data_IF_979577402560
#
_entry.id   IF_979577402560
#
_cell.length_a   1.000
_cell.length_b   1.000
_cell.length_c   1.000
_cell.angle_alpha   90.00
_cell.angle_beta   90.00
_cell.angle_gamma   90.00
#
_symmetry.space_group_name_H-M   'P 1'
#
loop_
_entity.id
_entity.type
_entity.pdbx_description
1 polymer ?
#
# COMPACT_ATOMS: atom_id res chain seq x y z
N UNK A 1 -25.17 -9.26 30.70
CA UNK A 1 -24.79 -8.18 29.51
C UNK A 1 -23.42 -8.31 29.42
N UNK A 2 -23.01 -8.58 30.19
CA UNK A 2 -21.07 -9.17 29.89
C UNK A 2 -20.60 -9.79 28.71
N UNK A 3 -21.74 -10.74 28.19
CA UNK A 3 -21.40 -11.42 26.70
C UNK A 3 -21.63 -10.83 25.82
N UNK A 4 -22.80 -10.07 26.00
CA UNK A 4 -23.27 -9.03 24.31
C UNK A 4 -22.01 -8.29 24.63
N UNK A 5 -21.32 -7.78 25.06
CA UNK A 5 -20.12 -7.03 25.01
C UNK A 5 -18.78 -7.48 24.11
N UNK A 6 -18.94 -8.69 25.30
CA UNK A 6 -17.97 -10.06 24.14
C UNK A 6 -18.05 -10.30 22.69
N UNK A 7 -19.06 -10.46 22.60
CA UNK A 7 -19.93 -11.09 21.49
C UNK A 7 -19.46 -9.94 20.25
N UNK A 8 -19.88 -8.62 20.39
CA UNK A 8 -19.99 -7.18 19.85
C UNK A 8 -18.41 -7.38 19.90
N UNK A 9 -17.05 -7.47 20.74
CA UNK A 9 -15.64 -7.48 20.30
C UNK A 9 -15.09 -8.17 19.19
N UNK A 10 -15.66 -9.49 19.24
CA UNK A 10 -15.14 -10.65 18.43
C UNK A 10 -16.53 -10.45 17.03
N UNK A 11 -17.32 -10.15 16.71
CA UNK A 11 -18.02 -9.83 15.55
C UNK A 11 -17.56 -8.63 15.12
N UNK A 12 -16.97 -7.58 15.81
CA UNK A 12 -16.42 -6.47 15.33
C UNK A 12 -14.37 -7.07 14.59
N UNK A 13 -14.30 -7.57 15.22
CA UNK A 13 -13.33 -8.17 14.80
C UNK A 13 -12.97 -9.13 13.41
N UNK A 14 -13.80 -10.45 13.74
CA UNK A 14 -14.17 -10.78 12.00
C UNK A 14 -14.69 -9.67 11.52
N UNK A 15 -16.20 -8.80 11.77
CA UNK A 15 -15.90 -7.43 10.48
C UNK A 15 -14.90 -6.95 9.82
N UNK A 16 -14.17 -6.57 11.29
CA UNK A 16 -12.83 -6.04 10.64
C UNK A 16 -11.68 -6.89 9.78
N UNK A 17 -11.70 -8.06 9.96
CA UNK A 17 -11.13 -8.82 8.88
C UNK A 17 -11.69 -8.91 7.94
N UNK A 18 -13.37 -9.21 7.45
CA UNK A 18 -13.58 -9.20 6.38
C UNK A 18 -13.62 -8.19 6.07
N UNK A 19 -13.82 -6.64 6.36
CA UNK A 19 -13.93 -5.11 5.78
C UNK A 19 -12.31 -5.00 5.33
N UNK A 20 -11.22 -5.44 6.06
CA UNK A 20 -9.90 -5.02 5.24
C UNK A 20 -9.64 -5.86 4.51
N UNK A 21 -10.38 -6.77 3.64
CA UNK A 21 -10.22 -7.69 2.84
C UNK A 21 -11.46 -6.80 1.45
N UNK A 22 -12.62 -6.40 2.03
CA UNK A 22 -13.52 -5.84 1.64
C UNK A 22 -13.11 -4.53 1.11
N UNK A 23 -12.44 -3.94 1.72
CA UNK A 23 -11.87 -2.36 1.44
C UNK A 23 -10.76 -1.97 0.07
N UNK A 24 -10.39 -3.53 -0.04
CA UNK A 24 -9.09 -3.56 -1.02
C UNK A 24 -9.70 -3.04 -2.45
N UNK A 25 -10.66 -3.44 -2.79
CA UNK A 25 -10.93 -3.22 -4.14
C UNK A 25 -11.52 -2.04 -4.94
N UNK A 26 -11.17 -0.89 -4.06
CA UNK A 26 -11.92 0.23 -4.31
C UNK A 26 -10.90 1.47 -4.32
N UNK A 27 -9.69 1.15 -3.97
CA UNK A 27 -8.74 2.58 -3.58
C UNK A 27 -7.77 2.45 -4.42
N UNK A 28 -7.13 0.70 -5.04
CA UNK A 28 -6.02 0.41 -6.28
C UNK A 28 -6.39 1.25 -7.63
N UNK A 29 -7.43 1.02 -7.88
CA UNK A 29 -8.75 1.55 -9.29
C UNK A 29 -9.20 2.91 -9.00
N UNK A 30 -8.59 3.74 -8.32
CA UNK A 30 -9.24 5.13 -8.12
C UNK A 30 -8.42 6.14 -9.23
N UNK A 31 -8.81 6.20 -10.27
CA UNK A 31 -8.11 7.18 -11.52
C UNK A 31 -8.04 7.98 -10.72
N UNK A 32 -6.78 9.14 -11.20
CA UNK A 32 -6.16 10.45 -10.78
C UNK A 32 -6.93 11.07 -10.91
N UNK A 33 -7.49 11.48 -12.49
CA UNK A 33 -8.39 11.73 -13.41
C UNK A 33 -9.81 12.58 -12.58
N UNK A 34 -10.28 11.03 -11.39
CA UNK A 34 -11.75 11.20 -10.72
C UNK A 34 -11.24 12.01 -9.67
N UNK A 35 -10.30 11.58 -9.25
CA UNK A 35 -10.05 12.83 -8.04
C UNK A 35 -9.65 14.19 -8.28
N UNK A 36 -8.93 14.66 -9.33
CA UNK A 36 -8.51 15.80 -10.02
C UNK A 36 -10.02 16.69 -10.17
N UNK A 37 -11.19 15.92 -11.03
CA UNK A 37 -12.25 16.76 -11.58
C UNK A 37 -13.08 16.60 -10.39
N UNK A 38 -13.56 16.06 -9.35
CA UNK A 38 -14.04 16.20 -7.81
C UNK A 38 -13.22 17.74 -6.95
N UNK A 39 -11.66 17.13 -7.31
CA UNK A 39 -11.02 18.44 -6.33
C UNK A 39 -10.95 19.55 -6.97
N UNK A 40 -11.82 20.34 -8.53
CA UNK A 40 -11.53 21.66 -9.04
C UNK A 40 -13.29 21.58 -9.20
N UNK A 41 -14.03 20.84 -9.02
CA UNK A 41 -15.49 21.21 -8.77
C UNK A 41 -16.16 21.31 -7.24
N UNK A 42 -15.21 20.86 -6.18
CA UNK A 42 -15.89 21.27 -4.77
C UNK A 42 -15.07 22.19 -3.99
N UNK A 43 -15.44 23.21 -3.39
CA UNK A 43 -15.01 24.23 -2.58
C UNK A 43 -14.03 23.72 -1.75
N UNK A 44 -13.38 24.38 -0.98
CA UNK A 44 -12.30 24.00 0.33
C UNK A 44 -12.66 23.20 0.85
N UNK A 45 -14.02 23.65 2.00
CA UNK A 45 -14.47 22.64 2.89
C UNK A 45 -14.89 21.64 2.19
N UNK A 46 -15.26 21.03 1.41
CA UNK A 46 -15.64 19.67 1.45
C UNK A 46 -14.54 19.04 1.03
N UNK A 47 -13.42 19.15 0.24
CA UNK A 47 -12.83 18.32 0.10
C UNK A 47 -11.95 17.86 1.40
N UNK A 48 -11.72 18.65 2.38
CA UNK A 48 -10.74 18.96 3.42
C UNK A 48 -11.48 18.00 4.84
N UNK A 49 -12.95 18.00 4.27
CA UNK A 49 -13.62 17.03 5.22
C UNK A 49 -13.68 15.49 4.65
N UNK A 50 -13.93 15.26 3.36
CA UNK A 50 -13.24 14.25 2.77
C UNK A 50 -12.60 13.49 3.45
N UNK A 51 -11.32 14.32 3.19
CA UNK A 51 -9.40 13.73 3.62
C UNK A 51 -9.52 13.61 4.98
N UNK A 52 -10.24 14.33 5.73
CA UNK A 52 -10.37 14.02 7.06
C UNK A 52 -11.18 13.32 7.44
N UNK A 53 -12.25 12.48 7.17
CA UNK A 53 -13.04 11.39 7.11
C UNK A 53 -11.86 9.89 6.45
N UNK A 54 -11.56 10.32 5.70
CA UNK A 54 -10.48 9.24 5.13
C UNK A 54 -9.34 9.15 6.40
N UNK A 55 -8.69 10.31 7.00
CA UNK A 55 -8.11 9.66 8.32
C UNK A 55 -8.64 9.27 9.34
N UNK A 56 -9.84 9.38 9.92
CA UNK A 56 -10.49 8.92 10.58
C UNK A 56 -10.90 7.36 10.16
N UNK A 57 -10.72 6.75 8.48
CA UNK A 57 -10.98 5.28 8.58
C UNK A 57 -9.99 4.67 8.53
N UNK A 58 -8.73 5.52 8.45
CA UNK A 58 -7.59 4.93 8.51
C UNK A 58 -6.70 4.75 9.41
N UNK A 59 -7.46 5.52 10.98
CA UNK A 59 -7.02 4.72 12.00
C UNK A 59 -7.29 3.33 12.18
N UNK A 60 -8.35 3.05 11.62
CA UNK A 60 -8.57 1.43 11.90
C UNK A 60 -7.59 0.51 10.99
N UNK A 61 -6.88 1.33 10.35
CA UNK A 61 -5.84 0.52 9.84
C UNK A 61 -5.23 -0.80 10.83
N UNK A 62 -4.55 -1.45 10.32
CA UNK A 62 -3.19 -2.47 11.50
C UNK A 62 -2.32 -2.02 11.13
N UNK A 63 -1.64 -0.71 10.65
CA UNK A 63 -0.59 -0.19 11.20
C UNK A 63 -0.89 0.83 12.27
N UNK A 64 -1.79 1.53 12.53
CA UNK A 64 -2.09 2.40 13.42
C UNK A 64 -2.36 1.79 14.75
N UNK A 65 -3.30 0.24 14.74
CA UNK A 65 -3.80 0.24 15.85
C UNK A 65 -2.79 -0.23 16.49
N UNK A 66 -1.78 -1.42 16.52
CA UNK A 66 -0.65 -1.43 17.56
C UNK A 66 -0.14 -0.38 18.20
N UNK A 67 -0.32 0.94 17.89
CA UNK A 67 0.37 2.01 18.28
C UNK A 67 -0.47 2.28 20.09
N UNK A 68 -2.03 1.97 19.64
CA UNK A 68 -2.68 1.65 21.24
C UNK A 68 -2.67 1.03 22.24
N UNK A 69 -1.97 -0.02 22.05
CA UNK A 69 -1.33 -1.10 23.07
C UNK A 69 -0.23 -0.59 23.86
N UNK A 70 0.71 0.36 22.84
CA UNK A 70 2.09 0.33 23.80
C UNK A 70 1.84 1.93 24.33
N UNK A 71 0.97 2.88 23.93
CA UNK A 71 0.72 3.98 24.62
C UNK A 71 -0.68 4.06 25.60
N UNK A 72 -1.34 3.21 25.90
CA UNK A 72 -2.09 2.44 27.01
C UNK A 72 -0.59 1.72 27.44
N UNK A 73 0.38 0.77 27.53
CA UNK A 73 1.42 0.05 28.34
C UNK A 73 1.89 1.46 29.10
N UNK A 74 2.39 2.56 28.53
CA UNK A 74 3.21 4.07 29.04
C UNK A 74 2.33 4.60 30.24
N UNK A 75 1.02 4.73 29.68
CA UNK A 75 -0.06 5.51 30.12
C UNK A 75 -0.46 4.59 31.96
N UNK A 76 -0.42 3.39 31.52
CA UNK A 76 -1.20 2.41 33.06
C UNK A 76 0.00 2.27 33.88
N UNK A 77 1.45 2.12 32.88
CA UNK A 77 2.36 1.90 33.92
C UNK A 77 3.19 3.24 34.73
N UNK A 78 2.51 4.38 34.60
CA UNK A 78 2.45 5.46 35.43
C UNK A 78 1.31 5.48 36.66
N UNK A 79 1.30 4.92 37.41
CA UNK A 79 0.05 4.47 38.40
C UNK A 79 -0.80 5.76 39.39
N UNK A 80 -0.49 6.98 38.32
CA UNK A 80 -0.84 8.40 38.92
C UNK A 80 -1.06 9.37 37.73
N UNK A 81 -1.49 9.01 36.53
CA UNK A 81 -1.91 10.30 35.42
C UNK A 81 -3.16 10.73 35.88
N UNK A 82 -3.49 12.07 35.99
CA UNK A 82 -4.51 12.68 36.00
C UNK A 82 -4.91 12.59 34.35
N UNK A 83 -6.54 12.39 33.86
CA UNK A 83 -6.50 12.87 32.60
C UNK A 83 -6.33 13.85 32.06
N UNK A 84 -5.76 15.16 32.23
CA UNK A 84 -5.24 16.17 32.28
C UNK A 84 -3.89 16.01 31.18
N UNK A 85 -3.03 15.10 32.58
CA UNK A 85 -1.42 15.10 31.54
C UNK A 85 -2.09 14.03 30.44
N UNK A 86 -2.87 12.82 30.21
CA UNK A 86 -3.41 11.94 29.22
C UNK A 86 -3.65 13.03 28.17
N UNK A 87 -4.38 13.89 28.00
CA UNK A 87 -4.53 14.41 26.80
C UNK A 87 -3.53 15.52 26.15
N UNK A 88 -2.81 16.41 27.37
CA UNK A 88 -1.65 17.05 26.85
C UNK A 88 -0.99 16.22 26.45
N UNK A 89 -0.52 14.71 26.74
CA UNK A 89 0.67 13.73 25.75
C UNK A 89 0.10 13.53 24.45
N UNK A 90 -1.40 13.10 24.54
CA UNK A 90 -2.02 12.93 23.56
C UNK A 90 -2.20 14.22 22.13
N UNK A 91 -2.09 15.56 22.42
CA UNK A 91 -1.94 16.39 21.87
C UNK A 91 -0.82 16.53 20.92
N UNK A 92 0.41 16.75 22.52
CA UNK A 92 1.41 17.10 21.70
C UNK A 92 1.94 15.98 20.50
N UNK A 93 1.32 14.19 20.99
CA UNK A 93 2.04 13.32 19.94
C UNK A 93 1.14 13.70 18.53
N UNK A 94 -0.52 14.02 18.47
CA UNK A 94 -0.81 14.29 17.11
C UNK A 94 -0.60 15.38 16.76
N UNK A 95 0.23 16.37 16.93
CA UNK A 95 0.59 17.69 16.84
C UNK A 95 2.15 17.41 15.86
N UNK A 96 2.98 16.25 16.85
CA UNK A 96 4.50 16.18 16.26
C UNK A 96 3.95 14.82 15.10
N UNK A 97 3.22 14.44 15.10
CA UNK A 97 2.95 13.76 13.57
C UNK A 97 2.18 14.23 12.56
N UNK A 98 1.25 15.56 12.60
CA UNK A 98 0.47 16.50 11.83
C UNK A 98 2.00 17.50 11.63
N UNK A 99 2.23 18.06 12.38
CA UNK A 99 3.94 18.54 11.78
C UNK A 99 4.74 17.80 10.86
N UNK A 100 5.16 16.41 10.97
CA UNK A 100 5.39 15.76 10.54
C UNK A 100 5.07 15.38 9.11
N UNK A 101 4.16 15.26 9.14
CA UNK A 101 3.22 14.65 7.55
C UNK A 101 3.12 15.70 6.98
N UNK A 102 2.73 17.24 7.49
CA UNK A 102 3.01 18.19 6.84
C UNK A 102 3.96 18.38 5.90
N UNK A 103 5.05 18.29 6.71
CA UNK A 103 6.76 18.58 6.26
C UNK A 103 6.48 17.42 4.78
N UNK A 104 6.71 16.40 5.30
CA UNK A 104 6.40 15.24 4.08
C UNK A 104 5.88 15.75 2.67
N UNK A 105 4.48 16.40 2.94
CA UNK A 105 3.91 16.82 1.89
C UNK A 105 4.46 17.91 1.33
N UNK A 106 4.83 18.77 1.74
CA UNK A 106 5.50 20.36 1.25
C UNK A 106 7.01 19.43 0.28
N UNK A 107 7.61 18.58 1.09
CA UNK A 107 9.02 18.13 0.58
C UNK A 107 8.52 17.24 -0.96
N UNK A 108 7.77 16.45 -0.96
CA UNK A 108 6.86 15.90 -1.46
C UNK A 108 6.47 16.60 -2.78
N UNK A 109 6.02 17.88 -2.66
CA UNK A 109 5.76 19.31 -3.58
C UNK A 109 7.04 19.68 -4.27
N UNK A 110 7.79 19.52 -3.46
CA UNK A 110 9.13 19.66 -3.58
C UNK A 110 10.24 19.00 -5.16
N UNK A 111 9.83 17.59 -4.02
CA UNK A 111 10.55 17.04 -4.87
C UNK A 111 10.08 16.08 -6.34
N UNK A 112 8.30 16.18 -6.57
CA UNK A 112 7.53 15.86 -7.92
C UNK A 112 8.20 14.46 -8.01
N UNK A 113 7.62 14.24 -9.21
CA UNK A 113 7.48 12.66 -9.70
C UNK A 113 8.68 11.78 -9.91
N UNK A 114 9.57 12.15 -8.84
CA UNK A 114 11.26 11.86 -8.51
C UNK A 114 10.79 10.71 -7.20
N UNK A 115 9.87 11.14 -6.33
CA UNK A 115 9.97 10.50 -5.34
C UNK A 115 8.95 9.23 -5.16
N UNK A 116 7.81 9.60 -5.75
CA UNK A 116 7.49 8.31 -6.45
C UNK A 116 8.75 6.86 -7.41
N UNK A 117 8.97 7.35 -7.89
CA UNK A 117 10.41 6.14 -8.58
C UNK A 117 11.15 6.06 -7.27
N UNK A 118 11.68 6.53 -6.14
CA UNK A 118 12.45 6.23 -5.07
C UNK A 118 11.99 5.10 -4.63
N UNK A 119 10.43 5.30 -3.50
CA UNK A 119 9.95 4.65 -3.01
C UNK A 119 9.28 3.23 -3.57
N UNK A 120 9.78 2.89 -5.34
CA UNK A 120 9.24 1.93 -5.45
C UNK A 120 10.63 1.18 -5.85
N UNK A 121 12.09 1.42 -5.27
CA UNK A 121 13.07 0.87 -5.08
C UNK A 121 12.82 -0.53 -4.40
N UNK A 122 13.27 -1.52 -4.99
CA UNK A 122 13.28 -2.72 -4.35
C UNK A 122 13.98 -2.51 -2.74
N UNK A 123 15.53 -1.75 -3.12
CA UNK A 123 16.10 -2.05 -1.80
C UNK A 123 15.12 -1.59 -0.69
N UNK A 124 13.97 -0.02 -1.21
CA UNK A 124 13.48 0.70 -0.03
C UNK A 124 12.48 -0.89 0.47
N UNK A 125 11.73 -1.58 -0.61
CA UNK A 125 10.71 -2.29 -0.03
C UNK A 125 11.12 -3.32 1.46
N UNK A 126 12.92 -3.48 0.69
CA UNK A 126 13.15 -4.82 1.43
C UNK A 126 13.42 -4.28 2.99
N UNK A 127 14.02 -2.62 3.36
CA UNK A 127 14.04 -2.29 3.96
C UNK A 127 12.99 -1.85 5.19
N UNK A 128 12.00 -1.78 4.43
CA UNK A 128 10.35 -1.22 5.20
C UNK A 128 10.23 -2.71 5.66
N UNK A 129 9.95 -3.72 4.81
CA UNK A 129 9.97 -5.21 5.02
C UNK A 129 10.77 -5.27 6.28
N UNK A 130 11.58 -5.62 6.28
CA UNK A 130 12.40 -5.84 7.48
C UNK A 130 11.96 -5.29 8.41
N UNK A 131 12.15 -3.71 8.70
CA UNK A 131 11.45 -3.22 9.59
C UNK A 131 10.19 -3.85 10.33
N UNK A 132 9.46 -3.82 9.26
CA UNK A 132 8.18 -4.46 9.99
C UNK A 132 8.32 -5.87 9.97
N UNK A 133 8.65 -6.78 9.88
CA UNK A 133 9.25 -7.72 10.82
C UNK A 133 9.83 -8.15 12.04
N UNK A 134 10.79 -6.65 12.02
CA UNK A 134 10.95 -6.76 13.35
C UNK A 134 10.32 -5.86 14.18
N UNK A 135 9.48 -4.99 13.87
CA UNK A 135 8.38 -4.73 15.12
C UNK A 135 7.46 -5.75 15.61
N UNK A 136 6.81 -6.66 14.21
CA UNK A 136 6.18 -7.69 14.25
C UNK A 136 7.16 -8.66 15.78
N UNK A 137 8.28 -9.34 15.18
CA UNK A 137 9.05 -9.84 16.32
C UNK A 137 8.63 -9.19 17.85
N UNK A 138 8.97 -7.88 18.06
CA UNK A 138 8.43 -7.24 19.31
C UNK A 138 7.25 -7.27 20.14
N UNK A 139 6.53 -7.19 18.48
CA UNK A 139 5.42 -7.65 19.39
C UNK A 139 4.77 -8.96 19.98
N UNK A 140 5.39 -10.25 19.46
CA UNK A 140 5.58 -11.51 20.18
C UNK A 140 5.59 -11.95 20.91
N UNK A 141 6.93 -10.49 21.61
CA UNK A 141 7.62 -11.16 23.11
C UNK A 141 9.17 -11.59 22.74
N UNK A 142 9.06 -12.02 21.39
CA UNK A 142 10.42 -12.99 21.37
C UNK A 142 11.67 -12.18 21.63
N UNK A 143 11.65 -10.67 21.30
CA UNK A 143 12.43 -9.82 22.10
C UNK A 143 11.68 -8.83 22.78
N UNK A 144 11.84 -9.71 24.08
CA UNK A 144 11.86 -8.62 25.31
C UNK A 144 13.06 -7.64 25.06
N UNK A 145 12.97 -6.63 24.51
CA UNK A 145 14.10 -5.61 24.45
C UNK A 145 14.05 -5.19 25.59
N UNK A 146 14.87 -6.28 26.90
CA UNK A 146 15.31 -5.65 27.96
C UNK A 146 16.26 -4.93 27.78
N UNK A 147 16.17 -3.75 27.00
CA UNK A 147 17.82 -2.77 27.45
C UNK A 147 18.21 -2.30 28.24
N UNK A 148 19.53 -2.86 28.51
CA UNK A 148 20.35 -3.51 29.81
C UNK A 148 19.82 -1.79 30.47
N UNK A 149 19.44 -2.43 31.73
CA UNK A 149 19.23 -1.58 32.43
C UNK A 149 19.52 -0.18 32.70
N UNK A 150 21.27 -0.20 32.63
CA UNK A 150 22.39 0.80 32.56
C UNK A 150 21.66 1.81 30.95
N UNK A 151 21.12 1.91 30.17
CA UNK A 151 20.96 2.75 29.12
C UNK A 151 20.24 3.27 29.53
N UNK A 152 18.80 2.46 29.46
CA UNK A 152 17.31 3.02 30.18
C UNK A 152 17.73 4.31 31.37
N UNK A 153 18.33 3.96 32.80
CA UNK A 153 18.85 4.27 33.65
C UNK A 153 19.39 5.69 33.19
N UNK A 154 20.57 5.52 32.25
CA UNK A 154 20.83 6.69 31.66
C UNK A 154 20.42 7.98 30.86
N UNK A 155 19.15 7.24 29.94
CA UNK A 155 18.60 8.52 29.57
C UNK A 155 17.14 8.39 30.13
N UNK A 156 16.64 7.98 31.03
CA UNK A 156 15.34 8.41 32.20
C UNK A 156 16.43 9.77 33.37
N UNK A 157 17.64 9.69 33.57
CA UNK A 157 18.16 10.58 34.45
C UNK A 157 18.42 11.31 33.70
N UNK A 158 18.95 11.79 32.47
CA UNK A 158 18.86 12.68 31.79
C UNK A 158 17.03 13.17 31.35
N UNK A 159 16.53 12.58 30.81
CA UNK A 159 15.04 12.70 30.93
C UNK A 159 14.61 13.51 32.02
N UNK A 160 14.38 13.40 33.22
CA UNK A 160 14.81 13.39 34.81
C UNK A 160 14.92 15.27 34.79
N UNK A 161 16.42 15.48 34.97
CA UNK A 161 17.21 16.71 34.96
C UNK A 161 16.56 17.68 33.73
N UNK A 162 15.59 17.42 32.58
CA UNK A 162 15.09 18.83 31.52
C UNK A 162 13.34 18.04 31.43
N UNK A 163 12.99 18.80 31.80
CA UNK A 163 11.35 18.76 31.89
C UNK A 163 11.16 18.84 30.83
N UNK A 164 11.68 18.91 29.40
CA UNK A 164 11.29 19.06 27.88
C UNK A 164 11.91 17.92 27.40
N UNK A 165 12.14 17.29 28.19
CA UNK A 165 13.43 15.54 27.39
C UNK A 165 12.28 14.49 26.76
N UNK A 166 10.87 14.94 27.50
CA UNK A 166 10.11 13.94 26.64
C UNK A 166 9.42 14.70 25.53
N UNK A 167 9.32 15.53 25.12
CA UNK A 167 9.18 16.64 23.68
C UNK A 167 9.60 16.08 22.49
N UNK A 168 11.48 16.14 22.74
CA UNK A 168 12.34 15.95 21.61
C UNK A 168 12.60 14.05 21.59
N UNK A 169 12.34 13.28 22.61
CA UNK A 169 11.57 12.03 22.53
C UNK A 169 10.59 11.48 21.63
N UNK A 170 9.61 12.29 22.01
CA UNK A 170 7.89 12.05 21.21
C UNK A 170 8.39 12.56 19.54
N UNK A 171 8.81 13.29 19.33
CA UNK A 171 9.37 14.09 17.79
C UNK A 171 10.45 12.67 17.01
N UNK A 172 11.04 12.67 17.35
CA UNK A 172 11.94 11.20 17.42
C UNK A 172 10.79 10.09 17.32
N UNK A 173 10.27 9.65 18.37
CA UNK A 173 9.31 8.67 17.80
C UNK A 173 8.33 8.81 16.78
N UNK A 174 7.90 10.29 16.75
CA UNK A 174 6.85 10.51 15.35
C UNK A 174 7.31 10.60 14.11
N UNK A 175 9.10 10.82 14.10
CA UNK A 175 9.60 10.86 12.75
C UNK A 175 9.93 9.17 12.41
N UNK A 176 10.22 7.92 13.21
CA UNK A 176 10.34 6.93 12.95
C UNK A 176 9.05 6.59 12.69
N UNK A 177 7.68 6.85 13.21
CA UNK A 177 6.39 6.24 13.34
C UNK A 177 6.09 6.66 11.42
N UNK A 178 6.29 7.92 11.49
CA UNK A 178 6.11 8.62 9.44
C UNK A 178 6.87 7.75 9.00
N UNK A 179 7.49 7.11 8.73
CA UNK A 179 8.83 6.42 7.70
C UNK A 179 7.88 5.10 7.74
N UNK A 180 7.43 4.56 8.84
CA UNK A 180 6.84 3.07 8.86
C UNK A 180 5.84 2.99 8.06
N UNK A 181 4.76 4.21 8.70
CA UNK A 181 3.68 4.49 8.26
C UNK A 181 3.52 4.47 7.00
N UNK A 182 4.36 5.14 6.40
CA UNK A 182 4.33 5.61 4.67
C UNK A 182 4.24 4.24 3.64
N UNK A 183 4.55 3.43 3.82
CA UNK A 183 4.30 1.98 2.70
C UNK A 183 2.34 1.64 2.84
N UNK A 184 2.02 2.01 4.29
CA UNK A 184 0.26 1.98 4.39
C UNK A 184 -0.22 2.97 4.00
N UNK A 185 0.40 4.11 3.70
CA UNK A 185 -0.67 5.17 3.30
C UNK A 185 -0.68 5.57 2.00
N UNK A 186 0.88 4.75 1.40
CA UNK A 186 0.77 5.04 -0.04
C UNK A 186 -0.54 5.40 -1.10
N UNK A 187 -1.83 4.87 -1.19
CA UNK A 187 -2.44 4.81 -1.82
C UNK A 187 -3.33 6.27 -1.78
N UNK A 188 -3.42 6.78 -0.69
CA UNK A 188 -3.91 8.13 -0.22
C UNK A 188 -2.74 9.15 -1.26
N UNK A 189 -1.35 8.99 -0.45
CA UNK A 189 -0.41 10.13 -0.61
C UNK A 189 -0.08 10.25 -2.26
N UNK A 190 -0.35 8.87 -3.16
CA UNK A 190 -0.40 8.99 -4.49
C UNK A 190 -1.28 9.50 -5.38
N UNK A 191 -2.85 10.16 -4.83
CA UNK A 191 -3.80 10.81 -5.14
C UNK A 191 -3.41 12.09 -4.94
N UNK A 192 -3.15 12.45 -3.91
CA UNK A 192 -2.68 13.72 -3.29
C UNK A 192 -1.42 14.26 -4.17
N UNK A 193 -0.47 13.59 -4.67
CA UNK A 193 0.67 13.68 -4.71
C UNK A 193 0.44 13.92 -6.72
N UNK A 194 -0.67 13.41 -7.05
CA UNK A 194 -0.55 13.33 -8.78
C UNK A 194 -1.60 14.76 -8.71
N UNK A 195 -2.26 15.42 -8.01
CA UNK A 195 -2.77 16.37 -7.54
C UNK A 195 -2.04 17.46 -7.72
N UNK A 196 -1.06 17.49 -6.82
CA UNK A 196 0.11 18.43 -6.50
C UNK A 196 1.27 18.79 -8.01
N UNK A 197 1.29 17.48 -8.54
CA UNK A 197 1.99 17.58 -9.73
C UNK A 197 1.69 18.40 -11.02
N UNK A 198 0.30 18.25 -10.81
CA UNK A 198 -0.76 19.03 -12.03
C UNK A 198 -1.08 20.29 -11.76
N UNK A 199 -1.06 20.83 -9.99
CA UNK A 199 -1.52 22.31 -9.91
C UNK A 199 -0.39 22.88 -9.51
N UNK A 200 0.88 22.12 -8.91
CA UNK A 200 2.25 23.14 -9.04
C UNK A 200 2.24 24.06 -7.56
N UNK A 201 1.33 23.88 -6.57
CA UNK A 201 1.03 24.46 -5.52
C UNK A 201 1.26 23.54 -4.31
N UNK A 202 2.56 23.60 -3.97
CA UNK A 202 3.13 22.59 -3.00
C UNK A 202 2.82 22.67 -1.28
N UNK A 203 2.16 24.19 -1.13
CA UNK A 203 1.20 24.34 0.16
C UNK A 203 0.10 23.70 0.23
N UNK A 204 -0.68 22.98 -0.71
CA UNK A 204 -1.78 22.65 -0.39
C UNK A 204 -1.55 21.19 -0.20
N UNK A 205 -0.49 20.45 -0.84
CA UNK A 205 -0.59 19.32 -0.13
C UNK A 205 -0.10 19.29 1.39
N UNK A 206 0.79 20.27 1.82
CA UNK A 206 0.90 20.27 3.20
C UNK A 206 -0.43 20.36 4.00
N UNK A 207 -1.44 21.20 3.54
CA UNK A 207 -2.45 21.44 4.16
C UNK A 207 -3.56 20.55 4.47
N UNK A 208 -3.57 19.66 3.39
CA UNK A 208 -4.51 17.82 3.21
C UNK A 208 -3.68 17.14 4.19
N UNK A 209 -2.33 16.74 4.27
CA UNK A 209 -1.65 15.97 4.98
C UNK A 209 -2.04 16.33 6.44
N UNK A 210 -1.71 17.51 6.65
CA UNK A 210 -1.89 18.24 7.88
C UNK A 210 -3.42 17.48 8.48
N UNK A 211 -4.61 17.96 7.70
CA UNK A 211 -5.75 17.44 8.33
C UNK A 211 -5.83 16.01 8.70
N UNK A 212 -5.73 15.32 7.50
CA UNK A 212 -6.06 14.24 7.60
C UNK A 212 -4.74 13.24 8.89
N UNK A 213 -3.87 13.98 8.88
CA UNK A 213 -3.26 13.42 10.61
C UNK A 213 -3.86 13.85 11.47
N UNK A 214 -4.75 15.10 11.54
CA UNK A 214 -5.44 15.18 12.45
C UNK A 214 -6.54 14.79 12.49
N UNK A 215 -7.52 13.97 11.26
CA UNK A 215 -8.41 13.04 11.08
C UNK A 215 -8.05 11.51 11.99
N UNK A 216 -7.01 10.84 11.89
CA UNK A 216 -6.51 9.65 12.62
C UNK A 216 -6.23 10.26 14.13
N UNK A 217 -5.47 11.30 14.03
CA UNK A 217 -5.58 11.42 15.79
C UNK A 217 -6.45 11.67 16.78
N UNK A 218 -7.84 11.87 16.44
CA UNK A 218 -9.02 12.35 16.97
C UNK A 218 -9.88 10.71 17.38
N UNK A 219 -9.58 9.84 16.72
CA UNK A 219 -10.00 8.04 17.21
C UNK A 219 -8.91 7.86 19.06
N UNK A 220 -8.02 8.09 18.35
CA UNK A 220 -6.67 7.77 19.71
C UNK A 220 -6.95 8.92 20.72
N UNK A 221 -7.04 9.96 20.65
CA UNK A 221 -7.42 10.65 21.72
C UNK A 221 -8.68 10.50 22.38
N UNK A 222 -9.79 10.03 22.07
CA UNK A 222 -10.72 9.47 22.25
C UNK A 222 -10.55 8.31 23.19
N UNK A 223 -9.93 7.67 22.69
CA UNK A 223 -9.18 5.87 23.14
C UNK A 223 -8.38 6.56 24.81
N UNK A 224 -7.54 7.34 24.26
CA UNK A 224 -6.80 7.90 25.53
C UNK A 224 -7.46 8.70 26.37
N UNK A 225 -8.39 9.38 26.41
CA UNK A 225 -9.05 10.13 27.12
C UNK A 225 -9.90 9.13 28.11
N UNK A 226 -10.60 7.89 27.45
CA UNK A 226 -11.65 7.01 27.95
C UNK A 226 -10.88 5.90 28.64
N UNK A 227 -9.47 5.38 28.59
CA UNK A 227 -8.95 4.66 29.47
C UNK A 227 -8.71 4.15 30.61
N UNK A 228 -9.36 5.72 31.26
CA UNK A 228 -9.49 5.44 32.56
C UNK A 228 -10.75 4.88 33.27
N UNK A 229 -11.48 5.11 32.36
CA UNK A 229 -12.93 4.00 33.22
C UNK A 229 -13.51 2.75 32.24
N UNK A 230 -12.72 2.25 30.99
CA UNK A 230 -13.59 1.25 30.18
C UNK A 230 -12.18 0.17 29.82
N UNK A 231 -11.31 0.12 30.42
CA UNK A 231 -10.27 -0.98 30.22
C UNK A 231 -10.11 -1.76 30.94
N UNK A 232 -10.39 -2.86 31.25
CA UNK A 232 -10.04 -4.05 31.98
C UNK A 232 -8.86 -4.13 32.62
N UNK A 233 -8.80 -4.61 33.79
CA UNK A 233 -7.36 -4.57 33.88
C UNK A 233 -6.56 -5.65 33.31
N UNK A 234 -5.06 -5.32 32.99
CA UNK A 234 -4.09 -5.57 32.14
C UNK A 234 -4.09 -6.98 32.38
N UNK A 235 -4.87 -7.84 31.56
CA UNK A 235 -4.76 -9.55 31.55
C UNK A 235 -4.35 -10.54 30.66
N UNK A 236 -4.51 -11.07 30.63
CA UNK A 236 -4.11 -11.91 29.21
C UNK A 236 -4.43 -12.32 28.28
N UNK A 237 -5.92 -11.32 28.33
CA UNK A 237 -6.65 -10.60 27.13
C UNK A 237 -5.45 -9.93 25.88
N UNK A 238 -5.04 -9.29 26.79
CA UNK A 238 -3.97 -7.79 26.18
C UNK A 238 -2.69 -8.74 25.35
N UNK A 239 -2.25 -10.09 25.87
CA UNK A 239 -1.04 -10.32 25.41
C UNK A 239 -2.03 -11.35 23.75
N UNK A 240 -2.79 -11.41 23.80
CA UNK A 240 -3.53 -12.13 22.73
C UNK A 240 -3.96 -11.46 21.31
N UNK A 241 -4.30 -10.06 22.19
CA UNK A 241 -4.32 -8.50 21.19
C UNK A 241 -3.25 -8.22 20.51
N UNK A 242 -2.15 -8.45 21.36
CA UNK A 242 -0.76 -8.14 20.79
C UNK A 242 -0.35 -9.33 19.41
N UNK A 243 -0.72 -10.50 19.98
CA UNK A 243 -0.39 -11.79 18.91
C UNK A 243 -1.03 -11.65 17.87
N UNK A 244 -2.18 -11.33 18.16
CA UNK A 244 -2.94 -11.18 16.47
C UNK A 244 -2.84 -9.67 15.92
N UNK A 245 -1.96 -8.88 16.41
CA UNK A 245 -1.83 -7.64 15.16
C UNK A 245 -0.06 -7.76 15.00
N UNK A 246 0.62 -8.93 16.21
CA UNK A 246 1.82 -9.09 15.65
C UNK A 246 1.83 -9.50 14.17
N UNK A 247 0.28 -10.86 13.96
CA UNK A 247 0.17 -11.51 12.78
C UNK A 247 -0.36 -10.84 11.50
N UNK A 248 -1.18 -9.59 11.41
CA UNK A 248 -1.86 -9.11 11.08
C UNK A 248 -0.45 -8.11 10.06
N UNK A 249 0.24 -7.42 10.87
CA UNK A 249 1.60 -6.77 10.40
C UNK A 249 2.81 -7.99 9.65
N UNK A 250 2.46 -9.00 9.60
CA UNK A 250 3.47 -10.01 9.34
C UNK A 250 2.82 -10.40 8.05
N UNK A 251 1.25 -10.46 7.95
CA UNK A 251 0.41 -10.42 6.88
C UNK A 251 0.43 -9.72 5.34
N UNK A 252 0.35 -8.29 6.23
CA UNK A 252 1.00 -6.93 5.18
C UNK A 252 2.57 -7.08 4.88
N UNK A 253 3.29 -7.75 6.03
CA UNK A 253 4.83 -7.81 5.21
C UNK A 253 4.69 -8.64 4.22
N UNK A 254 3.99 -9.81 4.19
CA UNK A 254 4.12 -10.97 3.29
C UNK A 254 3.46 -10.04 1.93
N UNK A 255 1.79 -9.36 1.73
CA UNK A 255 1.43 -8.94 0.98
C UNK A 255 2.58 -7.99 -0.13
N UNK A 256 3.13 -6.67 0.94
CA UNK A 256 4.05 -5.99 0.14
C UNK A 256 5.56 -7.23 -0.33
N UNK A 257 6.16 -8.11 0.08
CA UNK A 257 6.80 -8.99 -0.61
C UNK A 257 6.60 -9.62 -1.63
N UNK A 258 5.09 -9.67 -2.09
CA UNK A 258 4.13 -9.73 -3.22
C UNK A 258 4.64 -9.51 -4.12
N UNK A 259 4.85 -8.07 -4.37
CA UNK A 259 4.96 -7.26 -5.42
C UNK A 259 6.64 -7.25 -5.92
N UNK A 260 7.43 -8.08 -5.30
CA UNK A 260 8.86 -8.34 -5.52
C UNK A 260 9.25 -9.93 -5.82
N UNK A 261 8.38 -10.88 -5.52
CA UNK A 261 8.59 -12.21 -5.03
C UNK A 261 8.02 -12.81 -6.41
N UNK A 262 8.38 -14.10 -7.11
CA UNK A 262 7.47 -14.93 -7.50
C UNK A 262 6.03 -15.60 -6.98
N UNK A 263 4.88 -15.38 -7.19
CA UNK A 263 3.85 -15.94 -7.09
C UNK A 263 4.20 -16.95 -6.20
N UNK A 264 5.04 -18.17 -6.39
CA UNK A 264 5.55 -19.34 -5.63
C UNK A 264 5.79 -19.00 -4.06
N UNK A 265 6.75 -18.28 -4.14
CA UNK A 265 7.05 -17.41 -2.99
C UNK A 265 6.08 -16.87 -2.06
N UNK A 266 5.45 -16.11 -2.53
CA UNK A 266 4.22 -15.14 -1.80
C UNK A 266 3.06 -16.34 -1.31
N UNK A 267 2.45 -17.28 -2.12
CA UNK A 267 1.67 -18.32 -1.29
C UNK A 267 2.51 -18.53 -0.32
N UNK A 268 3.63 -19.65 -0.52
CA UNK A 268 4.63 -20.48 0.47
C UNK A 268 4.30 -19.59 1.87
N UNK A 269 5.15 -18.23 1.37
CA UNK A 269 5.05 -17.37 2.75
C UNK A 269 3.95 -17.28 3.36
N UNK A 270 2.56 -17.08 3.01
CA UNK A 270 1.23 -16.77 3.18
C UNK A 270 0.73 -18.36 3.64
N UNK A 271 1.01 -19.29 3.60
CA UNK A 271 1.13 -20.63 3.58
C UNK A 271 1.92 -20.82 5.19
N UNK A 272 3.40 -20.40 5.58
CA UNK A 272 3.92 -20.57 6.27
C UNK A 272 3.27 -19.23 7.61
N UNK A 273 2.94 -18.37 6.90
CA UNK A 273 2.53 -17.62 7.92
C UNK A 273 1.07 -17.92 8.81
N UNK A 274 -0.19 -18.62 7.78
CA UNK A 274 -1.08 -19.24 8.19
C UNK A 274 -0.79 -20.36 9.30
N UNK A 275 -0.31 -21.17 9.00
CA UNK A 275 0.23 -22.10 9.84
C UNK A 275 1.22 -22.20 10.93
N UNK A 276 1.86 -20.79 11.13
CA UNK A 276 2.73 -20.30 12.44
C UNK A 276 1.50 -19.93 13.68
N UNK A 277 0.99 -18.79 12.78
CA UNK A 277 -0.40 -18.25 13.10
C UNK A 277 -1.67 -19.49 14.17
N UNK A 278 -2.17 -19.98 13.45
CA UNK A 278 -2.97 -21.36 13.80
C UNK A 278 -1.54 -21.92 14.90
N UNK A 279 -0.62 -22.36 15.36
CA UNK A 279 -0.33 -23.00 16.06
C UNK A 279 0.36 -22.06 17.28
N UNK A 280 0.32 -20.53 16.90
CA UNK A 280 0.50 -19.33 18.03
C UNK A 280 -0.79 -19.28 18.55
N UNK A 281 -2.03 -19.76 18.30
CA UNK A 281 -2.98 -19.60 18.72
C UNK A 281 -3.46 -20.58 19.73
N UNK A 282 -2.74 -21.68 19.61
CA UNK A 282 -2.81 -22.58 20.80
C UNK A 282 -4.21 -23.87 20.23
N UNK A 283 -4.25 -23.96 18.86
CA UNK A 283 -4.85 -25.51 18.34
C UNK A 283 -4.16 -26.44 18.51
N UNK A 284 -3.06 -26.76 19.15
CA UNK A 284 -2.79 -27.90 19.60
C UNK A 284 -3.14 -28.09 21.42
N UNK A 285 -3.49 -27.02 21.97
CA UNK A 285 -3.87 -26.67 23.15
C UNK A 285 -5.22 -27.04 23.73
N UNK A 286 -5.62 -28.19 24.57
CA UNK A 286 -6.93 -28.52 24.75
C UNK A 286 -7.53 -27.24 25.67
N UNK A 287 -8.69 -26.38 25.28
CA UNK A 287 -8.84 -25.50 25.98
C UNK A 287 -10.33 -26.30 26.67
N UNK A 288 -10.42 -25.55 28.16
CA UNK A 288 -11.45 -26.41 28.95
C UNK A 288 -13.26 -25.56 28.72
N UNK A 289 -12.67 -24.01 28.42
CA UNK A 289 -13.49 -22.85 27.78
C UNK A 289 -14.03 -22.64 27.01
N UNK A 290 -15.45 -22.72 26.92
CA UNK A 290 -15.95 -23.05 25.58
C UNK A 290 -16.01 -22.12 24.45
N UNK A 291 -15.37 -20.34 24.96
CA UNK A 291 -14.56 -19.77 24.05
C UNK A 291 -13.53 -19.95 23.73
N UNK A 292 -12.73 -20.85 24.21
CA UNK A 292 -11.31 -21.28 24.13
C UNK A 292 -11.35 -22.51 22.92
N UNK A 293 -12.76 -23.40 22.76
CA UNK A 293 -12.90 -23.66 21.75
C UNK A 293 -13.86 -23.95 20.20
N UNK A 294 -14.07 -22.55 20.48
CA UNK A 294 -14.56 -21.51 19.45
C UNK A 294 -12.88 -20.94 18.53
N UNK A 295 -11.97 -20.57 19.59
CA UNK A 295 -11.06 -20.32 19.07
C UNK A 295 -10.27 -21.29 17.81
N UNK A 296 -9.52 -22.05 19.09
CA UNK A 296 -9.49 -23.14 18.63
C UNK A 296 -9.87 -23.72 17.02
N UNK A 297 -11.46 -23.96 17.14
CA UNK A 297 -11.99 -24.10 15.48
C UNK A 297 -11.26 -23.24 14.19
N UNK A 298 -11.69 -21.85 14.65
CA UNK A 298 -10.86 -21.22 13.85
C UNK A 298 -9.57 -21.15 13.63
N UNK A 299 -8.80 -21.57 14.55
CA UNK A 299 -7.23 -22.09 14.19
C UNK A 299 -7.02 -23.13 13.47
N UNK A 300 -8.19 -24.19 13.76
CA UNK A 300 -8.16 -25.30 12.60
C UNK A 300 -8.40 -25.60 11.31
N UNK A 301 -9.60 -24.44 11.39
CA UNK A 301 -9.92 -23.89 9.34
C UNK A 301 -8.54 -22.97 9.20
N UNK A 302 -8.17 -22.16 9.58
CA UNK A 302 -7.11 -21.63 9.24
C UNK A 302 -5.83 -22.45 8.58
N UNK A 303 -6.02 -23.48 9.30
CA UNK A 303 -4.78 -24.41 9.28
C UNK A 303 -5.10 -25.44 8.26
N UNK A 304 -5.87 -25.50 7.87
CA UNK A 304 -6.31 -26.54 6.73
C UNK A 304 -6.59 -25.28 5.32
N UNK A 305 -7.04 -24.10 5.41
CA UNK A 305 -6.42 -23.18 4.47
C UNK A 305 -4.88 -22.69 4.73
N UNK A 306 -4.58 -22.76 5.16
CA UNK A 306 -2.81 -22.91 4.81
C UNK A 306 -2.35 -24.38 4.25
N UNK A 307 -3.09 -25.63 4.25
CA UNK A 307 -2.44 -26.75 3.90
C UNK A 307 -2.96 -26.77 2.51
N UNK A 308 -4.23 -26.41 2.51
CA UNK A 308 -4.74 -26.18 0.93
C UNK A 308 -3.94 -25.37 -0.20
N UNK A 309 -3.76 -24.12 0.78
CA UNK A 309 -2.72 -23.82 -0.20
C UNK A 309 -1.26 -23.89 -0.41
N UNK A 310 -0.98 -24.46 0.39
CA UNK A 310 0.37 -25.17 0.44
C UNK A 310 0.70 -26.51 -0.45
N UNK A 311 -0.33 -27.44 -0.48
CA UNK A 311 -0.60 -28.53 -1.00
C UNK A 311 -0.68 -27.77 -2.49
N UNK A 312 -2.18 -26.77 -2.80
CA UNK A 312 -2.11 -26.61 -4.61
C UNK A 312 -0.79 -26.02 -4.90
N UNK A 313 0.26 -25.17 -4.22
CA UNK A 313 1.56 -24.89 -4.42
C UNK A 313 1.93 -26.01 -4.85
N UNK A 314 2.59 -26.78 -4.34
CA UNK A 314 2.96 -28.44 -4.26
C UNK A 314 3.13 -28.52 -5.48
N UNK A 315 1.52 -28.93 -5.48
CA UNK A 315 1.06 -29.88 -6.72
C UNK A 315 1.23 -29.18 -8.02
N UNK A 316 0.95 -27.81 -8.08
CA UNK A 316 1.49 -27.02 -9.51
C UNK A 316 2.94 -26.80 -9.82
N UNK A 317 3.58 -27.19 -8.76
CA UNK A 317 5.02 -27.72 -9.37
C UNK A 317 5.57 -28.88 -9.42
N UNK A 318 4.87 -29.84 -8.67
CA UNK A 318 4.80 -31.06 -9.64
C UNK A 318 4.19 -32.04 -10.88
N UNK A 319 3.08 -30.64 -11.01
CA UNK A 319 2.48 -30.90 -12.60
C UNK A 319 2.99 -30.02 -13.47
N UNK A 320 3.60 -28.37 -13.27
CA UNK A 320 4.44 -28.29 -14.47
C UNK A 320 5.44 -28.94 -14.66
N UNK A 321 5.68 -30.24 -14.40
CA UNK A 321 7.17 -31.02 -14.83
C UNK A 321 6.15 -32.16 -15.72
N UNK A 322 5.02 -32.28 -16.07
CA UNK A 322 4.29 -33.32 -17.12
C UNK A 322 3.27 -32.07 -17.41
N UNK A 323 4.15 -32.09 -19.14
CA UNK A 323 3.12 -31.15 -19.80
C UNK A 323 2.15 -30.24 -19.98
N UNK A 324 3.14 -28.72 -19.96
CA UNK A 324 1.95 -27.89 -20.66
C UNK A 324 2.95 -27.41 -21.55
N UNK A 325 3.02 -27.55 -22.97
CA UNK A 325 2.99 -26.60 -24.34
C UNK A 325 1.96 -25.83 -24.19
N UNK A 326 1.46 -24.78 -22.89
CA UNK A 326 0.66 -24.11 -23.27
C UNK A 326 1.21 -22.64 -24.32
N UNK A 327 0.80 -22.74 -25.72
CA UNK A 327 0.44 -21.97 -26.73
C UNK A 327 0.38 -20.51 -25.29
N UNK A 328 1.63 -19.61 -24.81
CA UNK A 328 1.20 -18.57 -24.36
C UNK A 328 1.02 -17.37 -25.30
N UNK A 329 0.10 -17.45 -26.18
CA UNK A 329 -0.53 -16.50 -26.88
C UNK A 329 0.09 -14.87 -26.22
N UNK A 330 1.83 -15.17 -26.81
CA UNK A 330 2.30 -13.70 -26.14
C UNK A 330 1.83 -12.56 -27.57
N UNK A 331 1.32 -11.32 -26.52
CA UNK A 331 1.15 -10.42 -27.41
C UNK A 331 2.28 -9.87 -28.45
N UNK A 332 1.90 -9.20 -29.72
CA UNK A 332 2.88 -9.09 -30.67
C UNK A 332 3.67 -7.67 -30.69
N UNK A 333 4.43 -7.38 -29.35
CA UNK A 333 5.37 -6.20 -28.86
C UNK A 333 6.52 -6.05 -29.06
N UNK A 334 6.78 -5.42 -29.89
CA UNK A 334 8.45 -5.33 -30.39
C UNK A 334 9.09 -4.38 -28.82
N UNK A 335 9.52 -5.15 -28.66
CA UNK A 335 10.92 -3.91 -27.40
C UNK A 335 11.61 -2.76 -27.68
N UNK A 336 11.59 -1.71 -26.80
CA UNK A 336 11.89 -0.67 -27.39
C UNK A 336 12.98 -0.12 -26.64
N UNK A 337 14.04 0.42 -26.36
CA UNK A 337 15.07 1.16 -25.41
C UNK A 337 15.43 2.64 -25.42
N UNK A 338 15.32 3.22 -26.08
CA UNK A 338 15.68 4.26 -26.97
C UNK A 338 14.80 5.34 -27.92
N UNK A 339 15.08 6.06 -27.90
CA UNK A 339 14.27 7.12 -28.52
C UNK A 339 14.32 7.19 -30.19
N UNK A 340 15.79 6.91 -30.51
CA UNK A 340 15.95 6.66 -32.00
C UNK A 340 15.31 5.59 -32.25
N UNK A 341 15.16 4.32 -31.61
CA UNK A 341 14.39 3.33 -32.33
C UNK A 341 12.91 3.48 -32.27
N UNK A 342 12.23 3.96 -31.55
CA UNK A 342 10.92 4.47 -31.66
C UNK A 342 10.65 5.44 -32.82
N UNK A 343 11.47 6.35 -32.90
CA UNK A 343 11.75 7.31 -33.98
C UNK A 343 11.87 6.43 -35.07
N UNK A 344 12.67 5.35 -35.32
CA UNK A 344 12.56 4.34 -36.29
C UNK A 344 11.31 3.86 -36.81
N UNK A 345 10.55 2.97 -35.74
CA UNK A 345 9.36 2.34 -35.85
C UNK A 345 8.20 3.43 -36.26
N UNK A 346 8.41 4.44 -35.87
CA UNK A 346 7.14 5.41 -36.39
C UNK A 346 7.14 5.57 -38.07
N UNK A 347 8.72 5.49 -38.29
CA UNK A 347 8.57 6.02 -39.43
C UNK A 347 8.17 5.28 -40.64
N UNK A 348 8.71 3.86 -40.01
CA UNK A 348 8.35 2.86 -40.56
C UNK A 348 7.11 2.86 -40.90
N UNK A 349 6.18 2.53 -39.85
CA UNK A 349 4.49 2.78 -40.07
C UNK A 349 4.31 3.45 -41.03
N UNK A 350 4.64 5.44 -40.89
CA UNK A 350 4.40 5.88 -42.02
C UNK A 350 4.46 5.13 -43.33
N UNK A 351 5.45 4.72 -43.88
CA UNK A 351 5.76 4.16 -44.87
C UNK A 351 4.70 3.07 -45.30
N UNK A 352 4.29 2.30 -44.11
CA UNK A 352 3.79 0.89 -44.39
C UNK A 352 2.10 1.25 -43.96
N UNK A 353 1.96 2.61 -43.90
CA UNK A 353 0.42 3.26 -43.26
C UNK A 353 -0.13 2.36 -42.66
N UNK A 354 0.35 1.64 -41.54
CA UNK A 354 0.19 1.48 -40.10
C UNK A 354 0.04 2.32 -39.00
N UNK A 355 -1.24 1.98 -38.65
CA UNK A 355 -1.15 3.12 -36.94
C UNK A 355 -0.34 2.25 -36.00
N UNK A 356 0.42 3.28 -35.07
CA UNK A 356 1.25 2.47 -33.79
C UNK A 356 0.74 2.74 -32.73
N UNK A 357 0.67 1.70 -31.25
CA UNK A 357 0.55 1.29 -30.32
C UNK A 357 2.05 1.36 -29.76
N UNK A 358 1.98 2.52 -28.99
CA UNK A 358 3.26 2.77 -27.55
C UNK A 358 3.15 2.38 -26.17
N UNK A 359 3.42 1.49 -25.44
CA UNK A 359 3.11 1.36 -24.50
C UNK A 359 4.61 1.32 -23.81
N UNK A 360 4.39 2.73 -22.88
CA UNK A 360 5.21 2.79 -21.63
C UNK A 360 5.33 1.98 -21.05
N UNK A 361 6.35 1.16 -19.94
CA UNK A 361 6.31 0.07 -18.98
C UNK A 361 7.23 0.58 -18.15
N UNK A 362 7.04 -0.01 -16.81
CA UNK A 362 8.38 -0.37 -16.11
C UNK A 362 8.40 -2.08 -15.52
N UNK A 363 9.73 -2.08 -15.08
CA UNK A 363 9.68 -3.51 -14.48
C UNK A 363 9.29 -3.51 -13.39
N UNK A 364 9.16 -2.59 -12.04
CA UNK A 364 8.44 -2.66 -10.83
C UNK A 364 7.00 -2.33 -10.71
N UNK A 365 6.62 -1.81 -12.11
CA UNK A 365 4.88 -1.15 -11.99
C UNK A 365 4.37 -2.66 -11.98
N UNK A 366 3.76 -2.54 -10.99
CA UNK A 366 2.50 -3.54 -10.43
C UNK A 366 0.97 -3.77 -12.11
N UNK A 367 0.95 -2.60 -12.08
CA UNK A 367 -0.16 -2.41 -12.61
C UNK A 367 -0.10 -3.09 -14.55
N UNK A 368 1.43 -2.72 -14.67
CA UNK A 368 1.96 -3.07 -15.80
C UNK A 368 2.13 -4.57 -16.00
N UNK A 369 2.26 -5.09 -15.28
CA UNK A 369 2.76 -6.29 -14.94
C UNK A 369 0.88 -7.28 -15.04
N UNK A 370 0.35 -6.54 -14.31
CA UNK A 370 -0.97 -6.86 -14.40
C UNK A 370 -1.85 -6.81 -15.49
N UNK A 371 -1.33 -6.28 -16.03
CA UNK A 371 -2.10 -5.64 -17.55
C UNK A 371 -1.12 -6.46 -18.56
N UNK A 372 0.00 -7.17 -18.59
CA UNK A 372 0.63 -7.83 -19.07
C UNK A 372 -0.02 -9.41 -19.20
N UNK A 373 -0.32 -10.19 -17.87
CA UNK A 373 -1.14 -11.01 -17.16
C UNK A 373 -2.00 -11.47 -17.88
N UNK A 374 -3.39 -10.00 -17.23
CA UNK A 374 -4.74 -9.86 -17.38
C UNK A 374 -5.37 -9.64 -19.14
N UNK A 375 -4.04 -8.87 -19.56
CA UNK A 375 -4.78 -8.14 -20.96
C UNK A 375 -4.01 -8.49 -21.54
N UNK A 376 -2.72 -8.03 -22.66
CA UNK A 376 -1.99 -7.88 -23.48
C UNK A 376 -2.03 -9.08 -23.47
N UNK A 377 -2.03 -10.27 -23.07
CA UNK A 377 -1.33 -11.96 -23.24
C UNK A 377 -2.71 -12.67 -23.83
N UNK A 378 -4.08 -11.57 -23.74
CA UNK A 378 -5.47 -12.46 -24.01
C UNK A 378 -5.57 -12.42 -25.64
N UNK A 379 -6.28 -13.67 -26.00
CA UNK A 379 -6.49 -14.15 -27.59
C UNK A 379 -7.20 -12.78 -28.37
N UNK A 380 -8.41 -12.58 -27.80
CA UNK A 380 -8.62 -11.38 -28.56
C UNK A 380 -8.65 -9.76 -28.45
N UNK A 381 -7.20 -9.69 -27.53
CA UNK A 381 -6.25 -8.47 -27.37
C UNK A 381 -5.58 -8.74 -28.30
N UNK A 382 -4.79 -9.69 -28.38
CA UNK A 382 -4.03 -10.33 -29.37
C UNK A 382 -4.42 -9.96 -30.81
N UNK A 383 -5.38 -10.11 -31.09
CA UNK A 383 -6.30 -10.19 -32.27
C UNK A 383 -6.68 -8.71 -32.61
N UNK A 384 -7.44 -7.94 -31.92
CA UNK A 384 -7.53 -6.39 -31.85
C UNK A 384 -5.94 -5.91 -32.18
N UNK A 385 -4.65 -6.16 -31.92
CA UNK A 385 -3.32 -5.31 -31.82
C UNK A 385 -3.00 -6.26 -33.24
N UNK A 386 -3.44 -7.02 -34.03
CA UNK A 386 -3.01 -7.47 -35.35
C UNK A 386 -3.53 -6.44 -36.38
N UNK A 387 -2.24 -6.21 -36.97
CA UNK A 387 -2.66 -5.20 -37.92
C UNK A 387 -1.98 -3.98 -37.34
N UNK A 388 -1.65 -3.71 -36.60
CA UNK A 388 -0.51 -2.53 -35.52
C UNK A 388 1.04 -2.47 -35.76
N UNK A 389 1.59 -1.49 -35.55
CA UNK A 389 2.93 -1.91 -34.93
C UNK A 389 2.84 -1.85 -33.62
N UNK A 390 2.98 -2.38 -32.61
CA UNK A 390 2.98 -2.69 -31.31
C UNK A 390 4.58 -2.53 -30.94
N UNK A 391 4.47 -1.19 -30.15
CA UNK A 391 6.16 -0.64 -29.46
C UNK A 391 6.19 -1.13 -27.73
N UNK A 392 6.82 -1.65 -27.26
CA UNK A 392 6.63 -1.61 -25.53
C UNK A 392 8.42 -0.97 -25.32
N UNK A 393 8.03 0.06 -24.43
CA UNK A 393 8.77 1.03 -24.30
C UNK A 393 9.57 1.18 -22.32
N UNK A 394 10.58 0.59 -22.08
CA UNK A 394 11.34 0.39 -20.76
C UNK A 394 11.46 1.43 -20.41
N UNK A 395 11.22 2.20 -19.43
CA UNK A 395 10.85 3.42 -18.33
C UNK A 395 11.75 2.59 -17.20
N UNK A 396 11.99 1.46 -16.67
CA UNK A 396 12.02 0.82 -15.27
C UNK A 396 14.02 1.88 -15.02
N UNK A 397 14.66 1.87 -16.04
CA UNK A 397 16.37 2.53 -15.80
C UNK A 397 15.96 4.41 -15.82
N UNK A 398 15.32 4.39 -14.11
CA UNK A 398 15.33 5.85 -14.09
C UNK A 398 16.79 6.41 -14.36
N UNK A 399 17.72 5.95 -13.85
CA UNK A 399 18.77 6.46 -14.17
C UNK A 399 19.70 6.84 -15.60
N UNK A 400 19.04 6.23 -16.24
CA UNK A 400 19.60 6.66 -17.75
C UNK A 400 18.84 7.64 -18.02
N UNK A 401 19.96 8.36 -18.51
CA UNK A 401 19.49 9.29 -19.65
C UNK A 401 18.55 9.85 -20.78
N UNK A 402 18.70 8.24 -21.57
CA UNK A 402 17.70 7.77 -22.64
C UNK A 402 16.16 7.96 -22.06
N UNK A 403 15.91 7.35 -20.79
CA UNK A 403 14.43 7.38 -20.04
C UNK A 403 14.28 8.77 -20.12
N UNK A 404 14.88 9.69 -19.51
CA UNK A 404 14.36 10.91 -18.99
C UNK A 404 14.52 11.81 -20.45
N UNK A 405 14.96 11.79 -21.46
CA UNK A 405 14.31 12.26 -22.40
C UNK A 405 13.20 11.56 -23.32
N UNK A 406 12.69 10.43 -23.15
CA UNK A 406 11.56 10.18 -23.53
C UNK A 406 10.59 10.47 -23.17
N UNK A 407 10.85 10.71 -21.45
CA UNK A 407 10.14 10.66 -20.85
C UNK A 407 9.04 12.19 -21.03
N UNK A 408 10.30 12.97 -21.25
CA UNK A 408 10.07 14.84 -21.56
C UNK A 408 9.72 15.02 -22.46
N UNK A 409 9.83 14.13 -23.80
CA UNK A 409 9.31 13.73 -25.54
C UNK A 409 8.14 13.76 -25.43
N UNK A 410 7.35 12.60 -24.93
CA UNK A 410 6.16 12.43 -24.82
C UNK A 410 5.43 12.58 -23.27
N UNK A 411 5.66 13.24 -22.60
CA UNK A 411 5.11 14.27 -21.44
C UNK A 411 4.62 12.85 -20.22
N UNK A 412 5.70 11.88 -20.36
CA UNK A 412 5.02 10.75 -19.70
C UNK A 412 5.38 10.64 -17.96
N UNK A 413 4.40 10.93 -17.61
CA UNK A 413 4.46 11.56 -16.01
C UNK A 413 4.10 10.13 -14.85
N UNK A 414 3.73 8.89 -15.67
CA UNK A 414 3.06 7.61 -14.81
C UNK A 414 3.21 6.44 -16.04
N UNK A 415 3.73 5.41 -15.35
CA UNK A 415 3.89 3.74 -16.28
C UNK A 415 2.46 3.18 -15.43
N UNK A 416 1.50 1.95 -16.27
CA UNK A 416 1.82 2.19 -17.58
C UNK A 416 1.02 3.71 -18.36
N UNK A 417 1.87 3.85 -19.56
CA UNK A 417 0.80 4.90 -20.48
C UNK A 417 1.14 4.12 -21.71
N UNK A 418 -0.36 4.39 -22.31
CA UNK A 418 -0.51 4.27 -24.05
C UNK A 418 -1.16 5.46 -24.99
N UNK A 419 -0.09 5.16 -25.52
CA UNK A 419 -0.19 6.45 -26.71
C UNK A 419 -0.11 6.03 -28.16
N UNK A 420 -1.40 6.04 -28.54
CA UNK A 420 -1.52 5.75 -30.21
C UNK A 420 -1.52 6.77 -31.00
N UNK A 421 -0.84 6.71 -32.30
CA UNK A 421 -0.71 7.05 -33.79
C UNK A 421 -1.22 6.50 -34.74
N UNK A 422 -2.10 7.56 -35.30
CA UNK A 422 -2.64 7.17 -36.94
C UNK A 422 -1.48 7.06 -37.70
N UNK A 423 -1.74 6.33 -39.02
CA UNK A 423 -1.05 6.14 -40.11
C UNK A 423 -0.24 7.57 -40.46
N UNK A 424 -0.93 8.40 -40.27
CA UNK A 424 0.36 9.88 -41.02
C UNK A 424 1.26 9.73 -39.55
N UNK A 425 1.32 9.41 -38.62
CA UNK A 425 2.30 9.32 -37.82
C UNK A 425 1.81 10.56 -36.63
N UNK A 426 0.72 11.00 -36.96
CA UNK A 426 0.49 11.78 -36.12
C UNK A 426 -0.47 11.40 -34.33
N UNK A 427 0.09 11.97 -33.30
CA UNK A 427 -0.64 11.38 -31.79
C UNK A 427 -1.96 11.21 -31.83
N UNK A 428 -2.62 10.49 -31.72
CA UNK A 428 -4.49 10.44 -31.30
C UNK A 428 -4.41 10.66 -30.05
N UNK A 429 -4.21 12.15 -29.45
CA UNK A 429 -4.27 12.68 -28.15
C UNK A 429 -5.99 12.17 -27.05
N UNK A 430 -6.77 12.16 -28.17
CA UNK A 430 -7.84 11.99 -27.66
C UNK A 430 -8.15 10.16 -27.11
N UNK A 431 -7.58 9.52 -27.27
CA UNK A 431 -7.19 7.93 -26.97
C UNK A 431 -5.88 7.31 -26.22
N UNK A 432 -5.24 8.33 -25.75
CA UNK A 432 -4.38 7.94 -24.81
C UNK A 432 -4.61 7.78 -23.77
N UNK A 433 -4.17 7.00 -22.54
CA UNK A 433 -4.26 6.50 -21.36
C UNK A 433 -3.36 6.18 -20.62
N UNK A 434 -3.68 6.05 -19.49
CA UNK A 434 -2.62 6.59 -18.25
C UNK A 434 -3.19 5.46 -17.21
N UNK A 435 -2.43 4.51 -16.60
CA UNK A 435 -2.53 3.38 -15.64
C UNK A 435 -3.63 2.40 -16.07
N UNK A 436 -4.09 1.48 -15.23
CA UNK A 436 -4.00 0.16 -15.17
C UNK A 436 -5.44 0.15 -16.60
N UNK A 437 -5.92 -0.62 -17.62
CA UNK A 437 -7.22 -0.32 -18.08
C UNK A 437 -7.34 -2.28 -18.50
N UNK A 438 -8.76 -2.11 -18.08
CA UNK A 438 -9.66 -3.35 -18.89
C UNK A 438 -9.46 -3.90 -19.92
N UNK A 439 -9.50 -5.11 -20.00
CA UNK A 439 -9.27 -6.06 -21.31
C UNK A 439 -10.52 -5.27 -22.40
N UNK A 440 -11.71 -5.11 -21.52
CA UNK A 440 -12.76 -4.73 -22.63
C UNK A 440 -12.57 -3.28 -22.98
N UNK A 441 -12.41 -2.01 -22.34
CA UNK A 441 -11.39 -0.88 -22.65
C UNK A 441 -10.79 -0.78 -23.67
N UNK A 442 -9.53 -1.57 -23.52
CA UNK A 442 -8.75 -1.40 -24.17
C UNK A 442 -9.15 -1.98 -25.90
N UNK A 443 -9.64 -2.83 -25.82
CA UNK A 443 -10.20 -3.45 -27.24
C UNK A 443 -11.23 -2.01 -27.90
N UNK A 444 -12.08 -1.68 -27.31
CA UNK A 444 -12.88 -0.28 -27.41
C UNK A 444 -11.82 1.00 -27.94
N UNK A 445 -10.47 0.63 -27.56
CA UNK A 445 -9.31 1.80 -27.73
C UNK A 445 -8.32 1.26 -29.38
N UNK A 446 -8.51 0.34 -29.22
CA UNK A 446 -7.99 -0.01 -30.64
C UNK A 446 -8.76 -0.22 -31.62
N UNK A 447 -10.31 -0.41 -31.21
CA UNK A 447 -11.08 -0.40 -32.38
C UNK A 447 -11.48 0.99 -32.87
N UNK A 448 -11.17 2.01 -32.00
CA UNK A 448 -11.34 3.66 -32.40
C UNK A 448 -9.91 3.58 -33.33
N UNK A 449 -8.98 3.36 -33.13
CA UNK A 449 -8.00 3.17 -33.64
C UNK A 449 -8.02 2.42 -34.78
N UNK A 450 -8.60 1.76 -35.21
CA UNK A 450 -8.81 1.12 -36.48
C UNK A 450 -10.07 1.78 -37.42
N UNK A 451 -10.71 2.42 -37.02
CA UNK A 451 -12.09 3.53 -37.04
C UNK A 451 -11.50 4.69 -38.29
N UNK A 452 -10.26 5.05 -37.23
CA UNK A 452 -9.62 6.21 -37.97
C UNK A 452 -8.63 5.99 -38.81
N UNK A 453 -8.06 4.72 -39.13
CA UNK A 453 -7.18 4.65 -40.49
C UNK A 453 -8.22 4.44 -41.79
N UNK A 454 -9.86 4.87 -41.80
CA UNK A 454 -10.40 4.99 -42.84
C UNK A 454 -10.88 5.91 -43.35
N UNK A 455 -10.50 6.83 -42.64
CA UNK A 455 -11.17 8.53 -42.57
C UNK A 455 -10.33 9.23 -43.02
N UNK A 456 -8.87 8.61 -43.73
CA UNK A 456 -7.80 9.64 -44.33
C UNK A 456 -7.75 10.09 -45.49
#
# INVERSE_FOLDING_TARGET
MNNLKRYAGVLTLMLISHAVWSFSPGFESSNPLTIMHFIQNHSALVYLSVFFGLGILLAFTPCVLPMVPILSGIIVGQRSLSTAKAVKLSSSYVLGMAITYAAAGVLAGYMGSTLQTWMQRPVVIILFSLVFVLMALSMFGLFELRLPEKITTHLTSLSKKSGHANVVSVIFMGIISTLVVSPCVTAPLIGVLTYIGQSGEAWMGGVILFVMALGMGIPLMLVGAGQGALLPRTGSWMLKVKQLFGFLMLAMTVWMLGRLLPDTWVKLAWAALLIVGSISMGSLRTQTSQWGKLIQGVGVIILMGGGILAYSTISTIVASQESRTIHTIKAPFIHVDNLAAINKHLAEAQQTHKAVFLEFYASWCSDCQEMDTKVFNQPEVSKAMSGLINLKVNLSDTANPEVKKIKETFAIYGTPTMLFFDTDGKPLDKLNAVGFIDKQALIVLLEQVHKSRHVG
#
